data_IF_987313335745
#
_entry.id   IF_987313335745
#
_cell.length_a   1.000
_cell.length_b   1.000
_cell.length_c   1.000
_cell.angle_alpha   90.00
_cell.angle_beta   90.00
_cell.angle_gamma   90.00
#
_symmetry.space_group_name_H-M   'P 1'
#
loop_
_entity.id
_entity.type
_entity.pdbx_description
1 polymer ?
#
# COMPACT_ATOMS: atom_id res chain seq x y z
N UNK A 1 9.35 2.53 8.99
CA UNK A 1 9.95 2.68 7.75
C UNK A 1 10.80 3.95 7.42
N UNK A 2 10.28 5.33 7.38
CA UNK A 2 11.23 6.29 6.60
C UNK A 2 12.72 5.84 6.59
N UNK A 3 13.67 5.50 7.33
CA UNK A 3 14.96 5.28 7.38
C UNK A 3 15.33 4.05 6.20
N UNK A 4 14.49 3.17 5.96
CA UNK A 4 15.03 2.24 5.04
C UNK A 4 14.27 3.08 3.54
N UNK A 5 13.37 3.47 3.53
CA UNK A 5 13.45 4.12 1.76
C UNK A 5 14.31 4.98 1.73
N UNK A 6 14.63 6.23 3.05
CA UNK A 6 15.65 7.08 2.47
C UNK A 6 16.90 6.33 2.19
N UNK A 7 17.02 5.24 2.66
CA UNK A 7 18.69 4.39 1.97
C UNK A 7 18.49 3.95 0.45
N UNK A 8 17.17 3.46 0.70
CA UNK A 8 16.57 2.97 -0.54
C UNK A 8 16.43 3.93 -1.63
N UNK A 9 16.64 5.52 -1.52
CA UNK A 9 16.31 6.28 -2.47
C UNK A 9 17.53 6.84 -2.50
N UNK A 10 18.40 7.02 -1.85
CA UNK A 10 19.59 7.09 -2.33
C UNK A 10 20.20 6.18 -2.82
N UNK A 11 20.20 4.93 -2.76
CA UNK A 11 21.18 3.45 -3.19
C UNK A 11 20.29 3.91 -5.24
N UNK A 12 19.16 3.87 -4.87
CA UNK A 12 18.50 3.87 -6.54
C UNK A 12 19.01 4.99 -6.87
N UNK A 13 19.35 6.62 -6.44
CA UNK A 13 19.76 7.87 -7.06
C UNK A 13 21.36 7.39 -7.67
N UNK A 14 22.06 6.49 -6.66
CA UNK A 14 23.60 6.38 -6.72
C UNK A 14 23.65 5.33 -8.21
N UNK A 15 22.78 4.22 -8.24
CA UNK A 15 22.91 3.56 -9.28
C UNK A 15 22.50 4.15 -10.91
N UNK A 16 20.75 4.71 -10.52
CA UNK A 16 20.42 5.00 -11.83
C UNK A 16 20.85 6.84 -12.60
N UNK A 17 21.51 7.34 -11.83
CA UNK A 17 21.96 8.55 -11.58
C UNK A 17 20.15 9.84 -12.01
N UNK A 18 18.91 8.49 -11.74
CA UNK A 18 17.65 9.64 -11.91
C UNK A 18 17.52 10.07 -10.28
N UNK A 19 17.19 11.57 -10.01
CA UNK A 19 16.48 12.18 -9.09
C UNK A 19 15.84 11.39 -8.13
N UNK A 20 15.71 10.32 -6.86
CA UNK A 20 14.50 9.88 -6.43
C UNK A 20 14.48 10.90 -5.03
N UNK A 21 12.91 10.81 -4.79
CA UNK A 21 12.88 11.29 -3.70
C UNK A 21 11.93 10.95 -2.75
N UNK A 22 11.68 10.93 -1.58
CA UNK A 22 10.90 10.39 -0.64
C UNK A 22 9.91 11.15 0.27
N UNK A 23 8.69 10.51 -0.60
CA UNK A 23 7.68 11.60 0.22
C UNK A 23 6.14 10.50 0.79
N UNK A 24 5.78 11.39 1.40
CA UNK A 24 4.31 10.62 2.65
C UNK A 24 3.34 11.06 1.55
N UNK A 25 2.84 10.95 0.32
CA UNK A 25 2.29 10.97 -0.58
C UNK A 25 0.71 10.89 -0.38
N UNK A 26 0.09 9.32 0.70
CA UNK A 26 -0.92 9.31 0.55
C UNK A 26 -1.35 9.84 2.09
N UNK A 27 -2.65 9.55 2.06
CA UNK A 27 -3.66 9.80 3.47
C UNK A 27 -5.14 8.92 3.04
N UNK A 28 -5.42 8.78 4.37
CA UNK A 28 -6.29 8.04 4.99
C UNK A 28 -7.51 8.85 5.58
N UNK A 29 -8.63 9.33 4.73
CA UNK A 29 -9.65 9.76 4.96
C UNK A 29 -10.95 9.56 5.95
N UNK A 30 -10.70 8.24 6.68
CA UNK A 30 -11.95 7.17 7.03
C UNK A 30 -11.68 7.07 8.07
N UNK A 31 -10.66 7.46 9.18
CA UNK A 31 -10.26 6.81 10.39
C UNK A 31 -10.47 7.58 11.51
N UNK A 32 -11.64 8.03 11.93
CA UNK A 32 -12.24 8.43 13.44
C UNK A 32 -12.05 7.51 14.29
N UNK A 33 -11.20 6.45 14.11
CA UNK A 33 -11.51 5.21 15.73
C UNK A 33 -10.10 4.52 15.48
N UNK A 34 -9.89 3.65 16.22
CA UNK A 34 -8.57 3.12 17.00
C UNK A 34 -7.97 2.03 15.86
N UNK A 35 -7.13 2.14 14.85
CA UNK A 35 -6.32 1.17 13.89
C UNK A 35 -6.26 -0.08 15.08
N UNK A 36 -6.82 -1.49 14.69
CA UNK A 36 -6.35 -2.37 15.31
C UNK A 36 -7.86 -3.16 15.62
N UNK A 37 -8.45 -3.49 15.35
CA UNK A 37 -9.56 -4.26 15.99
C UNK A 37 -9.55 -5.83 14.70
N UNK A 38 -9.82 -6.58 15.44
CA UNK A 38 -9.74 -8.36 15.55
C UNK A 38 -11.00 -8.65 14.49
N UNK A 39 -11.09 -7.82 13.49
CA UNK A 39 -12.62 -8.59 12.67
C UNK A 39 -12.40 -8.29 11.45
N UNK A 40 -11.79 -9.89 10.85
CA UNK A 40 -11.95 -10.02 9.01
C UNK A 40 -11.31 -9.31 8.23
N UNK A 41 -11.53 -9.89 7.49
CA UNK A 41 -10.26 -9.54 6.16
C UNK A 41 -11.06 -8.83 5.48
N UNK A 42 -12.61 -9.23 5.28
CA UNK A 42 -13.44 -8.46 4.57
C UNK A 42 -13.87 -7.23 5.33
N UNK A 43 -14.29 -7.16 6.25
CA UNK A 43 -14.17 -5.91 6.81
C UNK A 43 -12.82 -4.58 6.99
N UNK A 44 -11.67 -5.31 6.93
CA UNK A 44 -10.58 -4.20 6.37
C UNK A 44 -10.68 -3.62 5.17
N UNK A 45 -11.45 -4.55 4.11
CA UNK A 45 -11.24 -4.54 2.83
C UNK A 45 -12.25 -3.33 2.53
N UNK A 46 -13.02 -3.05 3.38
CA UNK A 46 -14.39 -2.18 3.04
C UNK A 46 -14.16 -0.87 3.72
N UNK A 47 -13.54 -0.76 4.88
CA UNK A 47 -13.06 0.00 5.67
C UNK A 47 -11.51 1.14 4.47
N UNK A 48 -11.37 0.38 3.62
CA UNK A 48 -10.04 0.59 2.70
C UNK A 48 -10.64 1.29 1.40
N UNK A 49 -11.87 0.54 0.71
CA UNK A 49 -12.70 0.73 0.16
C UNK A 49 -13.21 2.82 -0.31
N UNK A 50 -12.42 3.37 -0.61
CA UNK A 50 -12.69 4.92 -1.14
C UNK A 50 -12.41 6.11 0.04
N UNK A 51 -11.23 5.07 0.76
CA UNK A 51 -10.99 6.06 2.24
C UNK A 51 -9.20 7.10 1.52
N UNK A 52 -8.47 6.16 0.84
CA UNK A 52 -7.21 7.05 0.56
C UNK A 52 -7.24 7.42 -0.91
N UNK A 53 -6.88 8.88 -0.14
CA UNK A 53 -6.54 10.08 -0.86
C UNK A 53 -4.80 10.44 -1.36
N UNK A 54 -4.44 10.97 -2.39
CA UNK A 54 -3.25 11.86 -2.07
C UNK A 54 -3.64 13.14 -1.51
N UNK A 55 -2.14 13.29 -0.63
CA UNK A 55 -2.25 14.37 0.18
C UNK A 55 -2.54 16.07 -1.04
N UNK A 56 -2.97 16.75 -0.67
CA UNK A 56 -2.90 17.81 -1.35
C UNK A 56 -2.30 18.79 -1.56
N UNK A 57 -0.92 19.02 -0.88
CA UNK A 57 0.54 19.14 -0.88
C UNK A 57 1.01 18.34 -1.80
N UNK A 58 0.48 17.30 -2.25
CA UNK A 58 1.52 16.68 -3.70
C UNK A 58 1.07 16.48 -4.78
N UNK A 59 2.06 16.80 -5.80
CA UNK A 59 1.21 16.37 -7.20
C UNK A 59 1.61 15.12 -7.44
N UNK A 60 1.48 14.16 -8.10
CA UNK A 60 1.79 13.04 -8.80
C UNK A 60 1.70 13.00 -10.21
N UNK A 61 1.22 14.16 -10.88
CA UNK A 61 1.44 14.39 -12.26
C UNK A 61 2.79 13.87 -13.27
N UNK A 62 2.35 12.86 -13.85
CA UNK A 62 3.76 12.27 -15.02
C UNK A 62 4.75 12.01 -13.75
N UNK A 63 4.73 11.32 -12.93
CA UNK A 63 5.63 10.80 -11.61
C UNK A 63 5.35 9.61 -11.34
N UNK A 64 6.77 8.56 -11.91
CA UNK A 64 6.87 7.24 -11.61
C UNK A 64 7.27 7.54 -9.91
N UNK A 65 6.56 6.15 -9.43
CA UNK A 65 6.07 6.00 -8.34
C UNK A 65 6.55 4.63 -7.97
N UNK A 66 7.43 4.36 -6.78
CA UNK A 66 7.60 3.31 -5.99
C UNK A 66 6.90 3.40 -4.63
N UNK A 67 5.44 2.55 -4.23
CA UNK A 67 4.99 2.61 -2.88
C UNK A 67 5.62 1.06 -2.19
N UNK A 68 6.00 2.10 -1.08
CA UNK A 68 6.10 1.08 0.11
C UNK A 68 5.39 0.84 1.14
N UNK A 69 5.39 -0.02 1.47
CA UNK A 69 4.57 -0.28 2.76
C UNK A 69 5.76 -1.19 3.90
N UNK A 70 5.23 -1.76 4.68
CA UNK A 70 5.79 -2.59 5.64
C UNK A 70 5.30 -4.11 5.69
N UNK A 71 4.33 -4.19 5.48
CA UNK A 71 3.25 -5.60 5.24
C UNK A 71 2.21 -5.60 4.31
N UNK A 72 1.95 -6.56 3.71
CA UNK A 72 0.84 -6.79 2.29
C UNK A 72 0.44 -7.94 3.34
N UNK A 73 -1.04 -7.79 3.52
CA UNK A 73 -1.59 -9.11 3.92
C UNK A 73 -2.25 -9.54 2.66
N UNK A 74 -4.04 -9.29 1.99
CA UNK A 74 -4.26 -9.71 1.28
C UNK A 74 -4.49 -8.48 0.11
N UNK A 75 -3.48 -7.75 0.23
CA UNK A 75 -3.14 -6.45 -0.68
C UNK A 75 -4.36 -5.75 -0.86
N UNK A 76 -5.56 -5.89 -0.11
CA UNK A 76 -6.92 -4.80 -0.47
C UNK A 76 -5.98 -3.34 -0.17
N UNK A 77 -5.23 -3.09 0.49
CA UNK A 77 -4.45 -1.54 0.84
C UNK A 77 -3.99 -1.25 -0.11
N UNK A 78 -2.63 -1.67 -0.39
CA UNK A 78 -1.73 -1.31 -1.99
C UNK A 78 -2.69 -1.18 -2.84
N UNK A 79 -3.46 -2.53 -3.42
CA UNK A 79 -4.30 -2.05 -4.90
C UNK A 79 -5.05 -0.83 -4.46
N UNK A 80 -6.07 0.04 -3.66
CA UNK A 80 -6.22 0.84 -3.41
C UNK A 80 -5.34 1.98 -3.47
N UNK A 81 -4.16 1.84 -2.67
CA UNK A 81 -3.40 2.98 -3.01
C UNK A 81 -2.82 3.28 -4.70
N UNK A 82 -2.51 2.23 -5.21
CA UNK A 82 -1.82 2.29 -6.78
C UNK A 82 -3.29 2.64 -7.05
N UNK A 83 -4.31 2.45 -7.32
CA UNK A 83 -5.45 2.67 -8.17
C UNK A 83 -5.84 4.20 -7.74
N UNK A 84 -5.78 5.36 -6.55
CA UNK A 84 -5.71 6.45 -6.06
C UNK A 84 -4.05 7.40 -6.90
N UNK A 85 -3.26 6.38 -6.71
CA UNK A 85 -1.98 7.31 -7.15
C UNK A 85 -2.14 7.13 -9.19
N UNK A 86 -2.60 6.73 -9.86
CA UNK A 86 -3.00 6.21 -10.79
C UNK A 86 -4.27 7.21 -11.38
N UNK A 87 -5.15 7.43 -10.61
CA UNK A 87 -5.70 8.69 -10.86
C UNK A 87 -5.35 9.66 -10.85
N UNK A 88 -4.52 10.24 -10.02
CA UNK A 88 -3.68 11.38 -9.97
C UNK A 88 -2.41 11.56 -10.71
N UNK A 89 -2.48 10.29 -11.98
CA UNK A 89 -1.33 10.89 -12.90
C UNK A 89 -0.06 10.32 -12.74
N UNK A 90 0.52 9.36 -11.52
CA UNK A 90 1.48 8.65 -11.65
C UNK A 90 1.56 7.49 -12.44
N UNK A 91 2.73 6.96 -12.58
CA UNK A 91 3.02 5.59 -13.22
C UNK A 91 3.49 4.98 -11.78
N UNK A 92 2.43 4.19 -11.37
CA UNK A 92 3.05 3.46 -10.34
C UNK A 92 4.04 2.09 -10.97
N UNK A 93 5.43 2.04 -10.70
CA UNK A 93 6.56 0.98 -11.47
C UNK A 93 6.22 -0.24 -10.54
N UNK A 94 6.45 -0.27 -9.37
CA UNK A 94 6.06 -1.41 -8.47
C UNK A 94 5.87 -1.03 -7.05
N UNK A 95 5.41 -2.49 -6.08
CA UNK A 95 4.99 -1.71 -4.89
C UNK A 95 6.41 -2.73 -3.79
N UNK A 96 6.64 -2.37 -2.53
CA UNK A 96 7.54 -2.87 -2.40
C UNK A 96 6.78 -2.93 -0.37
N UNK A 97 6.96 -4.15 0.36
CA UNK A 97 6.46 -4.37 1.80
C UNK A 97 7.95 -5.43 2.35
N UNK A 98 8.46 -5.28 3.40
CA UNK A 98 9.17 -6.15 3.93
C UNK A 98 8.88 -7.58 4.60
N UNK A 99 6.90 -7.57 4.92
CA UNK A 99 6.59 -8.73 5.17
C UNK A 99 5.38 -8.98 4.15
N UNK A 100 5.40 -10.38 3.73
CA UNK A 100 4.00 -10.71 3.33
C UNK A 100 3.37 -11.54 4.06
N UNK A 101 1.90 -11.75 4.31
CA UNK A 101 1.22 -12.64 4.84
C UNK A 101 0.68 -13.38 3.95
N UNK A 102 1.23 -14.39 3.55
CA UNK A 102 0.17 -15.68 2.73
C UNK A 102 -1.30 -15.67 2.86
N UNK A 103 -2.05 -15.82 1.69
CA UNK A 103 -3.16 -16.19 1.94
C UNK A 103 -3.48 -17.33 2.45
N UNK A 104 -4.91 -17.28 3.81
CA UNK A 104 -4.76 -19.01 4.62
C UNK A 104 -5.18 -19.35 3.88
N UNK A 105 -4.81 -21.04 3.35
CA UNK A 105 -5.75 -22.16 2.88
C UNK A 105 -6.85 -22.02 3.74
N UNK A 106 -7.92 -21.65 3.01
CA UNK A 106 -9.38 -22.17 2.86
C UNK A 106 -9.16 -23.87 3.37
N UNK A 107 -9.36 -24.12 4.49
CA UNK A 107 -9.94 -25.15 4.87
C UNK A 107 -10.96 -25.40 4.10
N UNK A 108 -10.69 -26.15 3.07
CA UNK A 108 -11.82 -27.04 2.40
C UNK A 108 -12.60 -28.01 4.01
N UNK A 109 -13.83 -27.51 4.06
CA UNK A 109 -14.60 -28.58 5.12
C UNK A 109 -13.86 -29.77 4.74
N UNK A 110 -13.82 -30.97 5.81
CA UNK A 110 -14.29 -31.99 5.21
C UNK A 110 -15.30 -32.66 5.21
N UNK A 111 -16.08 -32.99 3.78
CA UNK A 111 -17.23 -33.97 3.59
C UNK A 111 -18.01 -34.47 4.65
N UNK A 112 -19.28 -33.91 4.66
CA UNK A 112 -20.54 -34.61 5.32
C UNK A 112 -20.38 -35.96 5.62
N UNK A 113 -20.47 -36.27 7.48
CA UNK A 113 -20.78 -37.41 8.08
C UNK A 113 -22.18 -37.50 7.50
N UNK A 114 -22.35 -38.67 7.68
CA UNK A 114 -23.34 -39.02 7.15
C UNK A 114 -24.69 -39.33 8.91
#
# INVERSE_FOLDING_TARGET
MIPIVKRLASFLQRQTGCKVTVCDALENKGVKGKSVQTKGAAQRSQRLKGHVSVRSSVSLQNTMVILVDDIVTTGATMRSCVETMRKNGATVITVLALAHTPAGKQMDEPMQAQ
#
